data_IF_121730078275
#
_entry.id   IF_121730078275
#
_cell.length_a   1.000
_cell.length_b   1.000
_cell.length_c   1.000
_cell.angle_alpha   90.00
_cell.angle_beta   90.00
_cell.angle_gamma   90.00
#
_symmetry.space_group_name_H-M   'P 1'
#
loop_
_entity.id
_entity.type
_entity.pdbx_description
1 polymer ?
#
# COMPACT_ATOMS: atom_id res chain seq x y z
N UNK A 1 9.63 3.06 16.50
CA UNK A 1 8.77 2.86 15.93
C UNK A 1 8.68 0.94 15.53
N UNK A 2 7.55 0.84 16.16
CA UNK A 2 7.37 -0.78 16.52
C UNK A 2 6.27 -1.61 16.12
N UNK A 3 6.26 -2.67 15.00
CA UNK A 3 5.11 -3.13 14.31
C UNK A 3 4.54 -3.84 15.05
N UNK A 4 3.01 -4.05 14.64
CA UNK A 4 2.60 -5.54 15.22
C UNK A 4 2.72 -6.04 14.15
N UNK A 5 2.46 -7.42 14.29
CA UNK A 5 2.22 -8.60 12.99
C UNK A 5 1.06 -9.11 12.91
N UNK A 6 0.25 -9.10 11.75
CA UNK A 6 -0.98 -9.54 11.64
C UNK A 6 -1.17 -10.76 10.28
N UNK A 7 -2.21 -11.76 10.47
CA UNK A 7 -2.31 -12.28 9.10
C UNK A 7 -3.63 -11.89 8.09
N UNK A 8 -3.55 -11.56 7.57
CA UNK A 8 -4.51 -10.85 6.60
C UNK A 8 -5.87 -12.09 6.10
N UNK A 9 -6.70 -11.84 6.17
CA UNK A 9 -7.32 -12.63 5.46
C UNK A 9 -7.70 -12.31 4.49
N UNK A 10 -7.85 -13.30 3.60
CA UNK A 10 -7.76 -12.98 1.85
C UNK A 10 -9.02 -11.56 1.70
N UNK A 11 -8.43 -10.40 1.27
CA UNK A 11 -9.13 -9.56 1.07
C UNK A 11 -9.45 -8.55 -0.29
N UNK A 12 -10.45 -8.38 -1.03
CA UNK A 12 -10.43 -8.32 -2.54
C UNK A 12 -10.21 -6.86 -2.43
N UNK A 13 -9.16 -5.58 -2.95
CA UNK A 13 -9.54 -4.80 -3.60
C UNK A 13 -9.97 -4.41 -4.96
N UNK A 14 -10.28 -3.23 -5.15
CA UNK A 14 -10.97 -2.83 -5.94
C UNK A 14 -10.78 -1.46 -6.59
N UNK A 15 -9.71 -0.85 -7.53
CA UNK A 15 -9.37 -0.11 -7.95
C UNK A 15 -8.95 0.59 -9.38
N UNK A 16 -8.02 1.35 -9.24
CA UNK A 16 -7.35 2.06 -10.71
C UNK A 16 -5.94 1.78 -10.25
N UNK A 17 -4.89 1.32 -11.57
CA UNK A 17 -3.28 1.28 -11.22
C UNK A 17 -3.13 1.88 -12.21
N UNK A 18 -1.73 2.34 -12.16
CA UNK A 18 -0.84 2.56 -13.29
C UNK A 18 0.79 2.06 -12.89
N UNK A 19 1.55 2.02 -13.78
CA UNK A 19 2.75 1.55 -13.71
C UNK A 19 3.91 2.76 -13.59
N UNK A 20 4.58 3.10 -12.41
CA UNK A 20 5.52 3.80 -12.29
C UNK A 20 6.66 4.30 -11.55
N UNK A 21 7.67 4.89 -11.44
CA UNK A 21 9.16 4.94 -10.68
C UNK A 21 8.61 5.71 -10.19
N UNK A 22 9.89 5.65 -8.76
CA UNK A 22 10.16 6.82 -8.28
C UNK A 22 10.65 8.24 -8.86
N UNK A 23 11.46 7.73 -10.15
CA UNK A 23 11.80 8.83 -10.64
C UNK A 23 10.53 9.68 -11.34
N UNK A 24 10.07 8.89 -11.96
CA UNK A 24 8.51 9.39 -12.87
C UNK A 24 7.01 8.80 -11.97
N UNK A 25 7.12 9.46 -10.88
CA UNK A 25 5.69 9.54 -9.88
C UNK A 25 4.68 9.93 -10.59
N UNK A 26 3.85 9.06 -10.22
CA UNK A 26 2.31 9.35 -10.71
C UNK A 26 1.07 9.42 -10.47
N UNK A 27 1.50 9.28 -8.88
CA UNK A 27 0.81 8.82 -7.48
C UNK A 27 -0.51 10.02 -7.81
N UNK A 28 -0.04 11.21 -7.71
CA UNK A 28 -0.70 12.48 -7.71
C UNK A 28 -2.51 11.95 -8.57
N UNK A 29 -1.79 11.52 -10.41
CA UNK A 29 -2.48 11.65 -10.71
C UNK A 29 -3.55 10.81 -10.67
N UNK A 30 -2.75 8.98 -10.11
CA UNK A 30 -3.71 8.34 -10.55
C UNK A 30 -4.75 8.53 -9.21
N UNK A 31 -4.48 9.47 -8.05
CA UNK A 31 -5.39 9.33 -7.06
C UNK A 31 -6.60 11.08 -7.62
N UNK A 32 -5.98 11.19 -8.48
CA UNK A 32 -7.16 12.55 -9.07
C UNK A 32 -8.14 11.75 -10.19
N UNK A 33 -7.58 10.50 -10.77
CA UNK A 33 -8.49 9.66 -11.25
C UNK A 33 -9.27 9.02 -11.08
N UNK A 34 -9.06 8.43 -9.64
CA UNK A 34 -9.48 7.72 -8.86
C UNK A 34 -10.73 8.28 -8.13
N UNK A 35 -10.43 9.03 -7.39
CA UNK A 35 -11.44 9.63 -6.21
C UNK A 35 -12.40 10.06 -6.86
N UNK A 36 -12.68 10.69 -8.18
CA UNK A 36 -13.88 11.34 -8.44
C UNK A 36 -15.24 10.23 -8.96
N UNK A 37 -14.04 8.72 -9.33
CA UNK A 37 -15.11 7.57 -9.50
C UNK A 37 -15.30 6.33 -8.60
N UNK A 38 -14.60 6.43 -7.33
CA UNK A 38 -14.57 5.53 -6.38
C UNK A 38 -16.14 5.18 -5.57
N UNK A 39 -16.55 6.48 -5.90
CA UNK A 39 -18.24 5.99 -5.08
C UNK A 39 -19.11 4.97 -6.17
N UNK A 40 -18.73 4.67 -7.17
CA UNK A 40 -19.23 3.92 -7.91
C UNK A 40 -19.21 2.77 -7.67
N UNK A 41 -17.91 2.73 -6.78
CA UNK A 41 -17.64 1.12 -6.50
C UNK A 41 -19.01 0.25 -5.38
N UNK A 42 -19.39 -0.43 -5.77
CA UNK A 42 -20.57 -1.17 -4.16
C UNK A 42 -20.15 -2.00 -3.80
N UNK A 43 -20.30 -1.91 -2.87
CA UNK A 43 -20.27 -3.50 -1.77
C UNK A 43 -18.86 -3.04 -0.97
N UNK A 44 -18.53 -1.96 -0.83
CA UNK A 44 -17.55 -1.44 0.12
C UNK A 44 -17.63 -2.11 1.57
N UNK A 45 -16.52 -2.76 1.96
CA UNK A 45 -16.47 -3.09 2.98
C UNK A 45 -15.96 -2.49 4.53
N UNK A 46 -15.90 -1.21 3.89
CA UNK A 46 -15.38 -0.16 5.00
C UNK A 46 -14.94 1.08 4.28
N UNK A 47 -14.07 2.23 4.80
CA UNK A 47 -14.21 3.25 4.58
C UNK A 47 -13.07 4.05 4.32
N UNK A 48 -11.95 2.77 4.35
CA UNK A 48 -10.74 2.46 4.42
C UNK A 48 -10.35 2.87 3.00
N UNK A 49 -9.22 4.02 2.40
CA UNK A 49 -8.91 4.40 0.86
C UNK A 49 -7.49 3.01 1.20
N UNK A 50 -7.08 2.61 0.59
CA UNK A 50 -5.64 1.69 -0.06
C UNK A 50 -4.40 2.57 -0.89
N UNK A 51 -3.52 2.60 -0.35
CA UNK A 51 -2.61 2.71 -1.49
C UNK A 51 -2.08 1.92 -1.30
N UNK A 52 -1.42 1.03 -2.97
CA UNK A 52 -0.70 -0.24 -2.60
C UNK A 52 0.15 -0.13 -3.68
N UNK A 53 1.20 -0.54 -3.18
CA UNK A 53 2.23 -1.06 -4.36
C UNK A 53 2.85 -2.45 -4.92
N UNK A 54 2.93 -2.84 -6.09
CA UNK A 54 3.45 -4.41 -6.51
C UNK A 54 4.33 -4.07 -7.08
N UNK A 55 5.39 -4.48 -6.57
CA UNK A 55 6.51 -4.47 -6.77
C UNK A 55 6.84 -6.16 -7.61
N UNK A 56 7.80 -6.05 -8.82
CA UNK A 56 7.52 -7.35 -9.41
C UNK A 56 8.23 -8.17 -9.16
N UNK A 57 9.43 -8.18 -7.55
CA UNK A 57 9.97 -9.03 -7.06
C UNK A 57 10.60 -8.45 -5.63
N UNK A 58 11.25 -9.42 -4.81
CA UNK A 58 11.43 -8.75 -3.96
C UNK A 58 13.32 -8.33 -4.29
N UNK A 59 13.80 -8.88 -5.33
CA UNK A 59 14.53 -8.43 -5.77
C UNK A 59 14.64 -6.58 -6.13
N UNK A 60 13.64 -5.89 -6.16
CA UNK A 60 13.39 -4.65 -6.40
C UNK A 60 14.07 -3.79 -4.92
N UNK A 61 14.16 -4.39 -4.19
CA UNK A 61 14.55 -3.72 -2.57
C UNK A 61 16.04 -3.95 -2.68
N UNK A 62 16.90 -4.55 -3.74
CA UNK A 62 18.46 -5.51 -3.36
C UNK A 62 19.00 -4.27 -3.30
N UNK A 63 19.00 -3.05 -4.74
CA UNK A 63 19.79 -1.96 -4.70
C UNK A 63 18.84 -0.94 -5.51
N UNK A 64 19.05 -0.07 -4.46
CA UNK A 64 18.21 1.32 -5.35
C UNK A 64 18.30 1.49 -6.33
N UNK A 65 17.38 2.11 -7.42
CA UNK A 65 17.27 2.39 -8.74
C UNK A 65 16.02 2.96 -8.82
N UNK A 66 16.07 4.48 -8.51
CA UNK A 66 15.01 5.27 -9.00
C UNK A 66 13.90 5.02 -10.36
N UNK A 67 14.59 4.29 -11.09
CA UNK A 67 13.90 4.12 -12.72
C UNK A 67 13.09 2.80 -12.62
N UNK A 68 13.67 1.62 -11.62
CA UNK A 68 13.27 1.09 -11.51
C UNK A 68 10.92 0.96 -11.57
N UNK A 69 10.51 0.25 -12.24
CA UNK A 69 9.05 0.30 -12.43
C UNK A 69 8.61 -0.62 -11.68
N UNK A 70 6.85 -0.01 -10.97
CA UNK A 70 6.49 -0.85 -10.22
C UNK A 70 5.10 -0.30 -10.28
N UNK A 71 4.18 -1.25 -10.22
CA UNK A 71 2.58 -1.19 -10.48
C UNK A 71 2.25 -0.34 -9.08
N UNK A 72 1.08 0.89 -9.04
CA UNK A 72 0.90 1.92 -8.11
C UNK A 72 -0.63 1.63 -8.08
N UNK A 73 -1.60 1.24 -6.75
CA UNK A 73 -2.93 1.32 -6.44
C UNK A 73 -3.43 2.00 -6.44
N UNK A 74 -4.83 2.83 -6.06
CA UNK A 74 -5.50 3.69 -5.79
C UNK A 74 -6.59 2.50 -5.58
N UNK A 75 -7.28 2.13 -4.09
CA UNK A 75 -8.03 1.14 -4.15
C UNK A 75 -8.93 1.08 -3.18
N UNK A 76 -9.90 0.43 -3.11
CA UNK A 76 -10.91 0.35 -1.47
C UNK A 76 -11.29 -1.05 -1.91
N UNK A 77 -11.50 -1.71 -0.36
CA UNK A 77 -12.22 -3.09 -0.03
C UNK A 77 -13.28 -3.17 -0.38
N UNK A 78 -13.63 -4.11 -1.07
CA UNK A 78 -15.05 -5.03 -1.08
C UNK A 78 -15.29 -6.39 -0.49
N UNK A 79 -16.29 -7.09 -0.19
CA UNK A 79 -17.06 -8.15 -0.02
C UNK A 79 -16.98 -9.21 -0.95
N UNK A 80 -17.42 -8.89 -2.20
CA UNK A 80 -17.52 -9.58 -3.17
C UNK A 80 -17.19 -8.44 -4.46
N UNK A 81 -16.75 -9.01 -4.95
CA UNK A 81 -16.43 -8.65 -6.66
C UNK A 81 -17.43 -9.31 -7.28
N UNK A 82 -18.71 -8.68 -7.48
CA UNK A 82 -19.82 -9.22 -8.23
C UNK A 82 -19.61 -8.65 -9.76
N UNK A 83 -19.65 -7.23 -9.52
CA UNK A 83 -19.12 -6.15 -10.99
C UNK A 83 -18.25 -5.15 -10.07
N UNK A 84 -17.39 -4.43 -11.11
CA UNK A 84 -16.68 -3.85 -10.73
C UNK A 84 -17.00 -2.67 -12.53
N UNK A 85 -16.46 -1.67 -11.68
CA UNK A 85 -16.79 -0.61 -12.68
C UNK A 85 -15.60 -0.76 -13.76
N UNK A 86 -16.19 -0.24 -14.88
CA UNK A 86 -15.38 -0.30 -16.36
C UNK A 86 -13.98 -0.37 -16.58
N UNK A 87 -13.75 0.87 -15.80
CA UNK A 87 -12.36 1.34 -15.73
C UNK A 87 -11.17 0.66 -14.78
N UNK A 88 -11.80 -0.27 -13.91
CA UNK A 88 -10.90 -0.66 -12.68
C UNK A 88 -10.94 -2.11 -12.59
N UNK A 89 -10.39 -2.94 -11.92
CA UNK A 89 -9.71 -4.02 -11.82
C UNK A 89 -9.57 -4.56 -10.08
N UNK A 90 -9.04 -5.39 -10.04
CA UNK A 90 -9.09 -5.97 -8.39
C UNK A 90 -7.91 -6.78 -8.37
N UNK A 91 -7.52 -6.62 -7.15
CA UNK A 91 -7.04 -7.34 -6.27
C UNK A 91 -6.84 -8.18 -5.15
N UNK A 92 -5.90 -8.86 -4.93
CA UNK A 92 -6.13 -9.76 -3.49
C UNK A 92 -5.08 -9.86 -2.18
N UNK A 93 -5.37 -9.00 -1.39
CA UNK A 93 -4.13 -8.92 -0.66
C UNK A 93 -4.76 -9.80 0.56
N UNK A 94 -3.73 -10.95 1.00
CA UNK A 94 -3.97 -11.79 2.39
C UNK A 94 -2.07 -12.14 2.91
N UNK A 95 -1.76 -12.87 4.09
CA UNK A 95 -0.88 -13.31 4.70
C UNK A 95 -0.55 -12.91 5.91
N UNK A 96 0.63 -12.37 5.79
CA UNK A 96 1.45 -11.87 7.06
C UNK A 96 2.32 -10.79 6.64
N UNK A 97 1.69 -9.59 7.49
CA UNK A 97 1.98 -8.29 7.56
C UNK A 97 2.99 -7.84 8.82
N UNK A 98 3.55 -7.14 8.86
CA UNK A 98 4.15 -6.06 9.93
C UNK A 98 3.35 -5.20 9.60
N UNK A 99 2.34 -4.37 10.26
CA UNK A 99 1.81 -3.22 9.86
C UNK A 99 2.25 -2.03 11.45
N UNK A 100 2.84 -0.94 10.48
CA UNK A 100 3.50 0.26 10.99
C UNK A 100 2.67 1.28 11.25
N UNK A 101 2.18 1.91 12.42
CA UNK A 101 1.51 3.27 12.50
C UNK A 101 2.54 4.62 12.07
N UNK A 102 2.24 5.24 11.10
CA UNK A 102 2.91 6.42 10.68
C UNK A 102 2.28 7.51 11.45
N UNK A 103 2.52 8.43 11.80
CA UNK A 103 2.27 9.53 12.09
C UNK A 103 2.16 11.12 11.57
N UNK A 104 1.99 11.68 10.39
CA UNK A 104 2.71 12.80 10.34
C UNK A 104 2.29 13.53 9.28
N UNK A 105 3.12 14.27 8.23
CA UNK A 105 3.38 14.86 6.55
C UNK A 105 3.34 13.83 5.65
N UNK A 106 2.49 13.53 4.85
CA UNK A 106 2.12 12.57 3.62
C UNK A 106 3.72 12.34 3.06
N UNK A 107 4.46 14.29 2.95
CA UNK A 107 5.43 14.60 2.29
C UNK A 107 6.79 14.11 3.27
N UNK A 108 6.67 13.01 4.22
CA UNK A 108 7.62 12.97 5.12
C UNK A 108 7.96 10.83 5.56
N UNK A 109 6.59 11.23 4.71
CA UNK A 109 6.71 9.05 5.13
C UNK A 109 7.89 8.12 4.72
N UNK A 110 8.27 8.96 3.22
CA UNK A 110 9.43 7.97 3.21
C UNK A 110 10.80 7.76 3.73
N UNK A 111 10.33 8.40 5.02
CA UNK A 111 11.55 8.53 6.50
C UNK A 111 11.40 7.26 7.20
N UNK A 112 9.65 7.14 7.33
CA UNK A 112 9.30 5.94 8.41
C UNK A 112 9.85 4.51 7.08
N UNK A 113 9.44 4.58 5.73
CA UNK A 113 10.00 3.46 4.72
C UNK A 113 11.29 3.13 5.43
N UNK A 114 12.17 4.21 4.82
CA UNK A 114 13.70 4.12 5.25
C UNK A 114 14.12 3.13 6.47
N UNK A 115 13.46 3.43 7.45
CA UNK A 115 13.69 3.30 8.99
C UNK A 115 12.87 1.81 8.66
N UNK A 116 11.79 1.14 8.04
CA UNK A 116 11.46 -0.35 7.89
C UNK A 116 12.57 -0.87 6.99
N UNK A 117 12.68 -0.30 5.60
CA UNK A 117 13.05 -1.60 5.39
C UNK A 117 15.12 -1.21 5.52
N UNK A 118 15.79 -0.54 6.00
CA UNK A 118 16.88 -0.82 6.20
C UNK A 118 17.17 -0.76 7.79
N UNK A 119 16.52 -0.54 8.42
CA UNK A 119 16.68 -0.63 10.04
C UNK A 119 16.42 -2.22 10.65
N UNK A 120 15.19 -1.91 10.62
CA UNK A 120 14.01 -2.74 11.01
C UNK A 120 14.15 -4.02 10.48
N UNK A 121 13.71 -3.77 9.12
CA UNK A 121 13.64 -5.74 8.49
C UNK A 121 15.13 -6.05 8.59
N UNK A 122 16.15 -5.79 8.33
CA UNK A 122 17.54 -6.53 8.88
C UNK A 122 17.37 -7.01 10.18
N UNK A 123 16.98 -6.07 11.26
CA UNK A 123 17.30 -6.67 12.22
C UNK A 123 16.07 -7.77 12.83
N UNK A 124 15.08 -7.82 12.37
CA UNK A 124 14.00 -8.78 12.70
C UNK A 124 14.23 -10.09 12.28
N UNK A 125 13.54 -10.33 12.43
CA UNK A 125 13.35 -12.67 11.87
C UNK A 125 12.96 -12.41 10.65
N UNK A 126 11.95 -11.48 10.34
CA UNK A 126 12.09 -11.81 9.13
C UNK A 126 12.14 -10.74 7.60
N UNK A 127 11.66 -11.59 6.65
CA UNK A 127 12.12 -11.00 5.28
C UNK A 127 10.99 -10.50 4.81
N UNK A 128 11.08 -9.58 3.56
CA UNK A 128 9.95 -9.67 2.43
C UNK A 128 9.88 -10.70 1.98
N UNK A 129 7.89 -10.66 1.89
CA UNK A 129 7.36 -11.99 1.31
C UNK A 129 6.69 -10.73 -0.13
N UNK A 130 7.27 -11.72 -1.52
CA UNK A 130 6.76 -11.31 -2.71
C UNK A 130 5.08 -10.96 -3.00
N UNK A 131 4.57 -9.93 -1.92
CA UNK A 131 3.27 -9.54 -1.99
C UNK A 131 2.99 -8.47 -2.11
N UNK A 132 1.48 -7.92 -2.09
CA UNK A 132 1.74 -6.34 -2.06
C UNK A 132 1.99 -5.90 -1.31
N UNK A 133 2.41 -4.51 -1.03
CA UNK A 133 2.80 -3.46 0.20
C UNK A 133 1.47 -2.64 0.21
N UNK A 134 0.88 -2.05 0.93
CA UNK A 134 -0.24 -1.32 0.84
C UNK A 134 0.07 -0.33 1.98
N UNK A 135 -0.84 1.21 2.05
CA UNK A 135 -1.11 1.84 3.46
C UNK A 135 -2.11 2.12 3.90
N UNK A 136 -3.17 1.99 4.40
CA UNK A 136 -4.40 1.89 5.01
C UNK A 136 -4.52 3.80 5.18
N UNK A 137 -5.74 4.74 4.52
CA UNK A 137 -5.84 5.84 4.95
C UNK A 137 -7.49 5.86 5.39
N UNK A 138 -7.68 6.13 6.80
CA UNK A 138 -9.24 6.21 7.09
C UNK A 138 -10.13 7.55 6.95
N UNK A 139 -10.88 8.11 6.64
CA UNK A 139 -11.60 8.73 6.88
C UNK A 139 -10.98 10.56 7.16
N UNK A 140 -10.00 10.11 8.43
CA UNK A 140 -9.42 11.52 9.17
C UNK A 140 -8.63 11.98 8.46
N UNK A 141 -7.90 10.71 7.64
CA UNK A 141 -6.30 11.36 7.18
C UNK A 141 -6.34 12.47 6.15
N UNK A 142 -5.39 13.45 6.30
CA UNK A 142 -5.31 14.14 5.42
C UNK A 142 -3.37 14.17 5.18
N UNK A 143 -3.20 14.36 3.86
CA UNK A 143 -1.64 14.70 3.67
C UNK A 143 -1.13 15.56 4.39
N UNK A 144 -1.82 16.59 4.26
CA UNK A 144 -1.28 18.25 4.89
C UNK A 144 -1.04 18.04 6.47
N UNK A 145 -1.41 17.53 7.31
CA UNK A 145 -1.73 17.89 8.55
C UNK A 145 -0.84 16.29 9.39
N UNK A 146 0.28 17.25 10.07
CA UNK A 146 1.35 16.47 10.91
C UNK A 146 0.77 15.45 11.72
N UNK A 147 -0.54 15.49 12.33
CA UNK A 147 -1.01 14.84 13.37
C UNK A 147 -1.87 13.69 12.56
N UNK A 148 -1.65 13.49 11.05
CA UNK A 148 -2.72 12.67 10.28
C UNK A 148 -1.69 11.09 10.45
N UNK A 149 -2.70 10.15 10.67
CA UNK A 149 -1.99 9.09 11.00
C UNK A 149 -2.33 7.77 9.51
N UNK A 150 -1.18 7.22 9.10
CA UNK A 150 -2.19 6.30 8.38
C UNK A 150 -1.48 4.86 8.81
N UNK A 151 -1.67 3.55 8.32
CA UNK A 151 -1.16 2.29 8.42
C UNK A 151 -0.19 1.50 7.41
N UNK A 152 1.40 0.86 7.56
CA UNK A 152 1.71 0.73 6.47
C UNK A 152 1.83 -0.34 6.76
N UNK A 153 1.28 -1.52 5.75
CA UNK A 153 1.63 -2.73 5.71
C UNK A 153 2.65 -3.22 4.89
N UNK A 154 3.57 -4.26 5.26
CA UNK A 154 4.42 -4.36 4.81
C UNK A 154 4.72 -6.27 4.71
N UNK A 155 4.42 -6.99 3.76
CA UNK A 155 4.43 -8.24 3.37
C UNK A 155 5.66 -8.86 3.95
N UNK A 156 5.70 -9.78 4.91
CA UNK A 156 6.54 -10.43 5.71
C UNK A 156 6.66 -11.94 5.32
N UNK A 157 7.44 -12.32 5.47
CA UNK A 157 7.96 -13.58 5.90
C UNK A 157 9.11 -14.53 6.68
N UNK A 158 9.52 -15.72 7.39
CA UNK A 158 10.17 -15.88 8.04
C UNK A 158 11.44 -15.92 7.78
N UNK A 159 12.46 -15.44 8.14
CA UNK A 159 13.60 -15.71 7.46
C UNK A 159 13.79 -17.42 7.46
N UNK A 160 14.85 -18.00 6.71
CA UNK A 160 15.03 -19.53 7.28
C UNK A 160 16.34 -19.39 8.13
#
# INVERSE_FOLDING_TARGET
MTPRIETLKPTVLVGMHNTMSIAANTTQQLWQRFMPKHKXILNRSDAILYSVEVYPSVDYFKSYNPEAEFQKWAAVAVHXSHSIPETMDMLMVQGDYAVFTYTGLASDVYKAYQFIYSKWLPASKYKLSNRPHFAKMDSTYNPNDPSSQEELWIPIQLKE
#
